data_IF_839010921613
#
_entry.id   IF_839010921613
#
_cell.length_a   1.000
_cell.length_b   1.000
_cell.length_c   1.000
_cell.angle_alpha   90.00
_cell.angle_beta   90.00
_cell.angle_gamma   90.00
#
_symmetry.space_group_name_H-M   'P 1'
#
loop_
_entity.id
_entity.type
_entity.pdbx_description
1 polymer ?
#
# COMPACT_ATOMS: atom_id res chain seq x y z
N UNK A 1 3.79 3.14 -22.07
CA UNK A 1 2.32 3.61 -21.21
C UNK A 1 1.29 2.60 -20.84
N UNK A 2 0.97 2.70 -19.41
CA UNK A 2 0.22 2.06 -18.82
C UNK A 2 -0.63 2.27 -17.47
N UNK A 3 -1.20 1.51 -17.01
CA UNK A 3 -2.47 2.74 -16.30
C UNK A 3 -2.70 1.17 -15.09
N UNK A 4 -3.48 1.27 -14.13
CA UNK A 4 -3.33 0.39 -12.90
C UNK A 4 -5.22 -0.42 -13.43
N UNK A 5 -6.24 0.10 -14.13
CA UNK A 5 -6.92 -0.40 -14.67
C UNK A 5 -7.02 -1.37 -16.23
N UNK A 6 -5.88 -1.32 -16.83
CA UNK A 6 -5.24 -2.30 -17.72
C UNK A 6 -4.30 -3.04 -17.52
N UNK A 7 -5.34 -4.62 -16.95
CA UNK A 7 -4.88 -5.76 -16.28
C UNK A 7 -3.89 -6.56 -17.11
N UNK A 8 -4.16 -6.56 -18.49
CA UNK A 8 -3.48 -7.00 -20.13
C UNK A 8 -2.09 -6.75 -19.92
N UNK A 9 -1.82 -5.26 -19.69
CA UNK A 9 -0.74 -4.33 -19.77
C UNK A 9 0.49 -4.96 -18.90
N UNK A 10 -0.28 -4.85 -17.32
CA UNK A 10 0.21 -5.25 -16.10
C UNK A 10 0.38 -6.71 -16.18
N UNK A 11 0.17 -8.16 -16.75
CA UNK A 11 0.35 -9.00 -16.95
C UNK A 11 1.29 -9.04 -17.44
N UNK A 12 1.53 -8.63 -18.91
CA UNK A 12 2.47 -8.28 -20.07
C UNK A 12 3.53 -8.22 -19.47
N UNK A 13 3.66 -6.86 -18.87
CA UNK A 13 5.05 -6.55 -17.86
C UNK A 13 5.55 -7.59 -17.17
N UNK A 14 4.62 -7.98 -16.05
CA UNK A 14 5.24 -8.85 -15.10
C UNK A 14 5.51 -10.42 -15.79
N UNK A 15 5.09 -11.08 -16.63
CA UNK A 15 5.27 -11.95 -17.05
C UNK A 15 6.46 -12.01 -17.76
N UNK A 16 7.19 -10.48 -18.53
CA UNK A 16 8.50 -10.26 -18.70
C UNK A 16 9.62 -9.74 -17.79
N UNK A 17 8.77 -9.52 -17.20
CA UNK A 17 10.26 -9.34 -15.55
C UNK A 17 10.39 -10.53 -14.97
N UNK A 18 11.76 -10.08 -14.15
CA UNK A 18 12.40 -11.40 -13.58
C UNK A 18 12.26 -11.35 -12.05
N UNK A 19 11.29 -10.01 -11.91
CA UNK A 19 10.47 -10.20 -10.61
C UNK A 19 9.76 -8.50 -10.77
N UNK A 20 8.68 -8.27 -9.54
CA UNK A 20 7.56 -6.93 -9.40
C UNK A 20 7.60 -6.35 -8.04
N UNK A 21 7.83 -5.23 -8.13
CA UNK A 21 7.72 -4.72 -7.10
C UNK A 21 6.41 -3.45 -7.33
N UNK A 22 4.92 -4.20 -6.55
CA UNK A 22 4.09 -3.07 -7.12
C UNK A 22 4.01 -1.88 -5.62
N UNK A 23 4.02 -0.88 -6.73
CA UNK A 23 4.48 0.48 -5.68
C UNK A 23 3.30 1.53 -6.03
N UNK A 24 2.49 1.08 -7.00
CA UNK A 24 1.41 1.91 -7.85
C UNK A 24 0.16 1.83 -6.80
N UNK A 25 -0.66 3.22 -6.48
CA UNK A 25 -1.61 3.40 -6.25
C UNK A 25 -2.30 4.80 -6.74
N UNK A 26 -3.95 4.76 -6.60
CA UNK A 26 -4.74 6.17 -6.87
C UNK A 26 -4.66 6.77 -5.24
N UNK A 27 -3.86 8.18 -5.82
CA UNK A 27 -3.84 8.50 -4.35
C UNK A 27 -5.33 9.99 -4.32
N UNK A 28 -6.12 9.88 -5.55
CA UNK A 28 -6.96 10.07 -5.69
C UNK A 28 -8.40 9.74 -4.18
N UNK A 29 -7.93 10.20 -2.43
CA UNK A 29 -8.50 9.76 -1.93
C UNK A 29 -9.95 10.06 -1.94
N UNK A 30 -10.49 10.53 -2.79
CA UNK A 30 -12.14 10.96 -3.07
C UNK A 30 -12.90 9.64 -2.92
N UNK A 31 -12.44 8.56 -3.52
CA UNK A 31 -13.17 7.10 -3.67
C UNK A 31 -12.30 6.32 -2.92
N UNK A 32 -11.74 6.36 -1.79
CA UNK A 32 -11.08 5.25 -1.39
C UNK A 32 -11.11 3.79 -1.57
N UNK A 33 -12.06 3.61 -1.60
CA UNK A 33 -12.91 2.22 -1.56
C UNK A 33 -12.46 1.68 -2.91
N UNK A 34 -13.20 2.47 -4.31
CA UNK A 34 -12.75 2.20 -5.61
C UNK A 34 -11.44 1.88 -6.02
N UNK A 35 -10.24 2.69 -5.42
CA UNK A 35 -9.25 2.83 -5.14
C UNK A 35 -8.64 1.53 -4.14
N UNK A 36 -9.00 0.76 -3.61
CA UNK A 36 -8.72 -0.29 -3.40
C UNK A 36 -9.40 -1.31 -4.02
N UNK A 37 -10.31 -1.65 -4.99
CA UNK A 37 -10.80 -2.37 -5.92
C UNK A 37 -9.78 -2.38 -6.81
N UNK A 38 -9.04 -1.25 -7.49
CA UNK A 38 -8.22 -0.85 -8.16
C UNK A 38 -6.94 -1.37 -7.95
N UNK A 39 -6.46 -1.37 -6.83
CA UNK A 39 -5.51 -2.03 -6.19
C UNK A 39 -5.12 -3.60 -6.39
N UNK A 40 -6.65 -4.01 -5.73
CA UNK A 40 -6.56 -5.52 -5.73
C UNK A 40 -6.31 -6.01 -7.01
N UNK A 41 -7.38 -5.39 -8.35
CA UNK A 41 -7.10 -6.04 -9.38
C UNK A 41 -6.13 -5.88 -10.24
N UNK A 42 -5.15 -4.82 -9.71
CA UNK A 42 -3.59 -5.03 -10.18
C UNK A 42 -3.13 -6.46 -9.86
N UNK A 43 -3.08 -6.32 -8.00
CA UNK A 43 -2.13 -7.49 -7.38
C UNK A 43 -2.63 -8.67 -8.31
N UNK A 44 -3.66 -8.82 -8.25
CA UNK A 44 -4.06 -10.13 -8.98
C UNK A 44 -3.66 -10.35 -10.41
N UNK A 45 -3.93 -9.15 -11.42
CA UNK A 45 -3.20 -9.68 -12.65
C UNK A 45 -1.52 -9.53 -12.72
N UNK A 46 -0.86 -8.95 -11.91
CA UNK A 46 0.97 -9.33 -11.42
C UNK A 46 1.04 -10.07 -11.11
N UNK A 47 -0.04 -11.16 -10.14
CA UNK A 47 0.25 -12.43 -9.32
C UNK A 47 0.10 -13.34 -10.69
N UNK A 48 -1.14 -13.54 -10.99
CA UNK A 48 -1.54 -14.58 -11.85
C UNK A 48 -0.10 -14.36 -12.99
N UNK A 49 0.70 -13.74 -13.84
CA UNK A 49 1.77 -13.87 -14.65
C UNK A 49 2.61 -14.13 -13.68
N UNK A 50 2.70 -14.42 -12.80
CA UNK A 50 4.13 -14.79 -11.82
C UNK A 50 3.68 -16.40 -11.54
N UNK A 51 2.78 -17.20 -12.00
CA UNK A 51 2.38 -18.22 -11.22
C UNK A 51 2.95 -19.18 -11.95
N UNK A 52 3.63 -19.89 -11.44
CA UNK A 52 4.62 -21.52 -11.30
C UNK A 52 5.99 -20.95 -11.49
N UNK A 53 6.12 -19.69 -12.14
CA UNK A 53 7.25 -19.15 -12.73
C UNK A 53 8.67 -19.06 -11.82
N UNK A 54 8.31 -18.68 -10.17
CA UNK A 54 9.26 -19.07 -9.17
C UNK A 54 10.27 -17.40 -8.76
N UNK A 55 9.60 -16.50 -10.02
CA UNK A 55 9.35 -15.32 -9.51
C UNK A 55 9.24 -14.39 -8.72
N UNK A 56 9.85 -13.47 -7.69
CA UNK A 56 9.34 -12.47 -6.78
C UNK A 56 8.55 -11.54 -7.07
N UNK A 57 7.03 -11.44 -5.90
CA UNK A 57 6.28 -10.35 -6.34
C UNK A 57 6.40 -9.81 -4.91
N UNK A 58 6.14 -8.31 -4.40
CA UNK A 58 6.27 -7.32 -3.81
C UNK A 58 5.50 -6.38 -3.94
N UNK A 59 4.30 -6.26 -3.03
CA UNK A 59 3.22 -5.33 -2.76
C UNK A 59 3.40 -4.54 -1.85
N UNK A 60 2.62 -3.43 -1.58
CA UNK A 60 2.77 -2.30 -0.72
C UNK A 60 1.07 -2.10 -0.48
N UNK A 61 1.43 -1.87 1.17
CA UNK A 61 0.32 -1.80 1.97
C UNK A 61 0.71 -0.77 3.11
N UNK A 62 -0.08 -0.20 3.85
CA UNK A 62 0.14 0.58 4.61
C UNK A 62 -0.18 0.13 6.43
N UNK A 63 1.00 0.86 7.33
CA UNK A 63 0.46 0.52 8.89
C UNK A 63 -0.57 1.26 9.34
N UNK A 64 -1.08 2.28 8.49
CA UNK A 64 -2.25 2.59 9.21
C UNK A 64 -3.83 1.90 8.91
N UNK A 65 -3.56 1.10 8.62
CA UNK A 65 -4.10 -0.53 8.47
C UNK A 65 -4.63 -1.39 9.70
N UNK A 66 -3.18 -1.24 10.58
CA UNK A 66 -3.32 -1.53 11.65
C UNK A 66 -3.98 -1.02 12.91
N UNK A 67 -4.29 0.30 12.55
CA UNK A 67 -5.37 1.22 13.55
C UNK A 67 -6.48 0.79 13.40
N UNK A 68 -7.09 0.38 12.13
CA UNK A 68 -8.03 -0.36 12.02
C UNK A 68 -8.43 -1.83 12.36
N UNK A 69 -7.47 -2.35 12.28
CA UNK A 69 -7.98 -3.79 12.87
C UNK A 69 -7.39 -3.88 14.33
N UNK A 70 -6.26 -3.34 15.07
CA UNK A 70 -6.13 -3.40 16.48
C UNK A 70 -6.10 -2.19 16.94
N UNK A 71 -6.82 -1.30 17.11
CA UNK A 71 -6.65 -0.28 17.95
C UNK A 71 -6.07 0.03 18.95
N UNK A 72 -5.30 0.44 19.76
CA UNK A 72 -4.36 0.88 20.88
C UNK A 72 -3.40 -0.31 20.98
N UNK A 73 -3.32 -1.60 20.35
CA UNK A 73 -2.67 -2.08 20.19
C UNK A 73 -1.01 -1.69 19.47
N UNK A 74 0.22 -2.62 20.14
CA UNK A 74 1.20 -2.53 19.07
C UNK A 74 1.49 -3.36 17.76
N UNK A 75 1.42 -2.49 16.89
CA UNK A 75 1.47 -3.11 15.38
C UNK A 75 2.30 -4.25 15.69
N UNK A 76 1.82 -5.32 15.04
CA UNK A 76 2.72 -6.72 14.48
C UNK A 76 2.20 -7.37 12.78
N UNK A 77 3.17 -7.82 12.59
CA UNK A 77 3.06 -8.45 11.56
C UNK A 77 2.12 -9.66 11.33
N UNK A 78 1.95 -10.33 13.07
CA UNK A 78 0.80 -10.63 13.22
C UNK A 78 -0.44 -10.84 13.37
N UNK A 79 -0.76 -9.22 13.41
CA UNK A 79 -1.95 -8.76 13.36
C UNK A 79 -2.18 -8.96 11.50
N UNK A 80 -3.20 -9.87 11.36
CA UNK A 80 -3.74 -10.43 10.13
C UNK A 80 -5.16 -9.32 9.82
N UNK A 81 -4.81 -9.43 8.49
CA UNK A 81 -6.42 -8.73 8.27
C UNK A 81 -7.61 -9.70 8.25
N UNK A 82 -8.92 -8.81 8.71
CA UNK A 82 -10.03 -9.99 8.47
C UNK A 82 -10.73 -9.79 7.13
N UNK A 83 -10.92 -10.97 6.58
CA UNK A 83 -11.59 -11.08 4.83
C UNK A 83 -12.64 -10.38 5.12
N UNK A 84 -13.75 -9.72 6.53
CA UNK A 84 -14.50 -8.99 5.81
C UNK A 84 -14.83 -7.19 6.40
N UNK A 85 -13.50 -7.23 6.02
CA UNK A 85 -12.70 -5.73 6.02
C UNK A 85 -12.90 -4.66 4.98
N UNK A 86 -13.56 -3.77 5.20
CA UNK A 86 -13.89 -3.01 3.93
C UNK A 86 -12.65 -2.14 4.20
N UNK A 87 -11.77 -1.86 4.61
CA UNK A 87 -10.66 -1.22 5.03
C UNK A 87 -9.76 -1.25 3.68
N UNK A 88 -9.64 0.12 2.74
CA UNK A 88 -8.63 -0.66 1.38
C UNK A 88 -7.40 -0.44 1.63
N UNK A 89 -6.78 -1.73 0.63
CA UNK A 89 -6.00 -2.49 0.61
C UNK A 89 -5.57 -3.89 1.47
N UNK A 90 -6.66 -3.66 2.23
CA UNK A 90 -6.83 -5.30 3.32
C UNK A 90 -6.97 -6.27 1.75
N UNK A 91 -7.96 -6.45 1.12
CA UNK A 91 -8.27 -7.20 0.39
C UNK A 91 -7.05 -7.40 -0.75
N UNK A 92 -6.05 -6.51 -1.24
CA UNK A 92 -5.18 -6.49 -2.27
C UNK A 92 -3.46 -7.37 -1.29
N UNK A 93 -3.66 -6.99 0.02
CA UNK A 93 -3.04 -7.39 1.23
C UNK A 93 -2.90 -9.08 0.94
N UNK A 94 -4.22 -9.49 1.40
CA UNK A 94 -5.15 -11.01 1.02
C UNK A 94 -4.38 -11.60 -0.15
N UNK A 95 -5.06 -11.15 -1.08
CA UNK A 95 -4.73 -11.23 -2.93
C UNK A 95 -3.34 -11.75 -2.52
N UNK A 96 -2.34 -10.95 -2.16
CA UNK A 96 -0.78 -11.43 -2.29
C UNK A 96 -0.26 -12.27 -1.54
N UNK A 97 -0.74 -12.80 -0.49
CA UNK A 97 -0.37 -13.41 1.03
C UNK A 97 -1.14 -15.21 -0.20
N UNK A 98 -2.38 -14.93 -0.25
CA UNK A 98 -3.02 -16.00 -1.01
C UNK A 98 -1.97 -16.33 -2.31
N UNK A 99 -1.39 -15.82 -2.79
CA UNK A 99 -0.76 -16.54 -4.37
C UNK A 99 1.02 -17.08 -3.76
N UNK A 100 0.30 -16.84 -2.41
CA UNK A 100 1.82 -17.93 -1.99
C UNK A 100 1.36 -19.67 -2.23
N UNK A 101 -0.22 -19.77 -2.06
CA UNK A 101 -0.33 -21.15 -2.31
C UNK A 101 -0.50 -21.77 -3.95
N UNK A 102 -0.03 -20.69 -4.63
CA UNK A 102 0.10 -21.10 -6.10
C UNK A 102 1.38 -20.68 -6.71
N UNK A 103 2.23 -20.82 -6.09
CA UNK A 103 3.88 -20.80 -6.35
C UNK A 103 4.32 -19.57 -6.55
N UNK A 104 3.70 -18.26 -6.18
CA UNK A 104 4.19 -17.21 -6.14
C UNK A 104 5.00 -16.60 -4.73
N UNK A 105 5.87 -16.52 -5.47
CA UNK A 105 7.15 -16.06 -4.44
C UNK A 105 6.65 -14.62 -3.37
N UNK A 106 5.73 -14.18 -3.22
CA UNK A 106 4.38 -13.33 -2.50
C UNK A 106 5.59 -12.38 -1.57
N UNK A 107 5.61 -11.10 -1.00
CA UNK A 107 5.96 -10.83 0.35
C UNK A 107 5.03 -9.06 -0.12
N UNK A 108 4.51 -8.79 1.37
CA UNK A 108 3.68 -7.44 1.51
C UNK A 108 4.66 -6.56 2.38
N UNK A 109 4.89 -5.42 1.84
CA UNK A 109 5.64 -4.37 2.65
C UNK A 109 4.61 -3.56 3.37
N UNK A 110 4.30 -3.73 4.83
CA UNK A 110 3.45 -2.37 5.57
C UNK A 110 3.83 -1.13 5.67
N UNK A 111 3.81 0.08 4.34
CA UNK A 111 4.81 1.11 4.12
C UNK A 111 4.44 2.21 5.89
N UNK A 112 5.03 2.70 6.20
CA UNK A 112 4.64 3.71 7.44
C UNK A 112 4.39 4.91 6.64
N UNK A 113 2.90 5.69 7.30
CA UNK A 113 1.99 6.59 6.60
C UNK A 113 3.07 7.88 6.29
N UNK A 114 4.31 7.96 6.66
CA UNK A 114 5.32 8.55 6.23
C UNK A 114 6.27 8.52 6.15
N UNK A 115 6.61 7.84 4.92
CA UNK A 115 7.84 7.63 3.92
C UNK A 115 8.02 8.68 3.80
N UNK A 116 9.56 9.40 3.63
CA UNK A 116 9.72 10.47 3.63
C UNK A 116 11.39 10.75 3.04
N UNK A 117 11.15 11.28 2.36
CA UNK A 117 13.14 11.98 1.55
C UNK A 117 12.69 12.78 0.87
N UNK A 118 14.21 12.87 0.08
CA UNK A 118 14.32 14.20 -1.04
C UNK A 118 13.26 13.72 -2.06
N UNK A 119 12.81 14.86 -2.45
CA UNK A 119 11.65 15.04 -4.01
C UNK A 119 10.31 14.04 -3.49
N UNK A 120 9.95 14.26 -2.47
CA UNK A 120 8.92 13.67 -1.98
C UNK A 120 7.75 14.80 -1.91
N UNK A 121 6.68 14.56 -2.22
CA UNK A 121 5.38 15.07 -2.70
C UNK A 121 4.10 15.12 -1.77
N UNK A 122 4.54 14.51 -0.77
CA UNK A 122 3.14 13.28 0.22
C UNK A 122 2.67 14.49 1.38
N UNK A 123 2.45 14.05 2.33
CA UNK A 123 2.20 13.83 3.81
C UNK A 123 3.21 14.91 4.43
N UNK A 124 4.91 14.71 4.35
CA UNK A 124 5.36 15.67 5.43
C UNK A 124 6.08 16.78 4.25
N UNK A 125 5.93 17.17 3.52
CA UNK A 125 6.51 18.37 2.39
C UNK A 125 4.84 18.84 2.58
N UNK A 126 3.89 18.67 2.58
CA UNK A 126 2.48 19.38 2.59
C UNK A 126 2.18 19.83 3.56
N UNK A 127 2.59 19.30 5.09
CA UNK A 127 2.83 19.55 6.28
C UNK A 127 3.78 21.50 6.20
N UNK A 128 5.06 20.91 5.70
CA UNK A 128 5.75 22.09 5.95
C UNK A 128 5.65 23.04 5.20
N UNK A 129 4.72 23.27 4.07
CA UNK A 129 4.09 24.39 3.19
C UNK A 129 3.19 25.04 4.04
N UNK A 130 2.80 24.25 4.53
CA UNK A 130 1.67 24.92 5.65
C UNK A 130 1.77 25.46 6.12
N UNK A 131 2.94 24.71 7.05
CA UNK A 131 3.46 25.66 8.87
C UNK A 131 4.47 26.57 8.04
N UNK A 132 4.93 26.93 6.93
CA UNK A 132 5.54 28.08 5.85
C UNK A 132 4.86 29.02 5.62
N UNK A 133 3.78 28.80 5.13
CA UNK A 133 2.96 29.91 4.50
C UNK A 133 2.08 30.15 5.93
N UNK A 134 1.53 29.66 6.72
CA UNK A 134 0.70 29.78 7.62
C UNK A 134 1.65 30.82 9.33
N UNK A 135 2.82 30.43 9.30
CA UNK A 135 3.62 30.29 9.92
C UNK A 135 3.29 29.43 11.19
N UNK A 136 2.51 28.92 11.32
CA UNK A 136 1.85 27.78 12.48
C UNK A 136 2.24 26.80 12.24
N UNK A 137 2.46 25.70 12.92
CA UNK A 137 2.47 24.05 12.86
C UNK A 137 1.47 23.25 13.82
N UNK A 138 0.42 23.06 12.97
CA UNK A 138 -0.79 22.68 13.99
C UNK A 138 -0.63 21.59 14.49
N UNK A 139 -1.32 20.70 14.90
CA UNK A 139 -1.73 19.31 15.66
C UNK A 139 -3.03 19.25 15.69
N UNK A 140 -3.82 18.14 15.70
CA UNK A 140 -5.02 17.88 15.84
C UNK A 140 -4.87 17.05 17.66
N UNK A 141 -6.05 17.70 18.21
CA UNK A 141 -6.31 16.94 19.81
C UNK A 141 -5.30 17.74 20.75
N UNK A 142 -4.68 17.17 21.58
CA UNK A 142 -3.72 17.82 22.07
C UNK A 142 -2.43 17.22 21.59
N UNK A 143 -2.00 16.83 20.71
CA UNK A 143 -0.59 16.42 19.92
C UNK A 143 0.13 15.22 20.42
N UNK A 144 -0.29 14.40 21.59
CA UNK A 144 -0.27 13.18 21.73
C UNK A 144 -0.07 12.16 21.23
N UNK A 145 -0.30 12.23 19.65
CA UNK A 145 -0.58 11.52 18.28
C UNK A 145 0.60 10.68 17.97
N UNK A 146 0.82 9.53 17.72
CA UNK A 146 2.08 8.97 17.62
C UNK A 146 2.04 8.24 15.93
N UNK A 147 2.81 9.02 15.46
CA UNK A 147 3.32 8.43 13.91
C UNK A 147 4.31 8.21 13.30
N UNK A 148 4.64 7.00 12.81
CA UNK A 148 5.71 5.95 12.82
C UNK A 148 6.33 6.81 11.23
N UNK A 149 7.48 6.97 11.48
CA UNK A 149 8.25 7.88 10.10
C UNK A 149 9.37 7.30 9.51
N UNK A 150 9.90 6.82 7.92
CA UNK A 150 10.78 6.11 8.11
C UNK A 150 11.24 6.61 6.45
N UNK A 151 12.44 7.21 6.72
CA UNK A 151 13.94 7.71 5.48
C UNK A 151 13.89 6.62 4.21
#
# INVERSE_FOLDING_TARGET
RGSLDDPDRLHEGAAAADGVIHLAFNHDFSDYVANGKLDLGAVEALGAALEGTGKPLVVTSGTLMLTMMAPGRLGTEEIVPDPGSEAPRIASESAAMALAARGVRASVVRLSPTVHGEGDKGFVPSLIGIARETGVSAFVGDGSNRWPAVH
#
